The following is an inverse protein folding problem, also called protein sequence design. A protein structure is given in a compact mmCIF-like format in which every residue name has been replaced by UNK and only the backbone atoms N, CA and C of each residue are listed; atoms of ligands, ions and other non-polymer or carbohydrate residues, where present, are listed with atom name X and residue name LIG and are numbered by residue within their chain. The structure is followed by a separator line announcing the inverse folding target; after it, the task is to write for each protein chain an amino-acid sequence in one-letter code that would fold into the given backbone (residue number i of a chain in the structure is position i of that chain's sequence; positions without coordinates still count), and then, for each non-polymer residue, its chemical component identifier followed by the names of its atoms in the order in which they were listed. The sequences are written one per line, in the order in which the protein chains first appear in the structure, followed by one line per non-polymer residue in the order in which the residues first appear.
data_IF_708797941289
#
_entry.id   IF_708797941289
#
_cell.length_a   1.000
_cell.length_b   1.000
_cell.length_c   1.000
_cell.angle_alpha   90.00
_cell.angle_beta   90.00
_cell.angle_gamma   90.00
#
_symmetry.space_group_name_H-M   'P 1'
#
loop_
_entity.id
_entity.type
_entity.pdbx_description
1 polymer ?
#
# COMPACT_ATOMS: atom_id res chain seq x y z
N UNK A 1 -24.86 20.01 7.39
CA UNK A 1 -24.20 20.07 6.14
C UNK A 1 -24.60 18.85 5.69
N UNK A 2 -25.05 19.25 4.54
CA UNK A 2 -25.80 17.77 4.16
C UNK A 2 -24.95 17.07 3.19
N UNK A 3 -24.60 16.01 3.34
CA UNK A 3 -23.81 14.84 3.00
C UNK A 3 -24.03 14.70 1.31
N UNK A 4 -23.33 15.18 0.04
CA UNK A 4 -23.27 15.51 -1.09
C UNK A 4 -23.45 13.91 -1.61
N UNK A 5 -24.50 14.00 -2.46
CA UNK A 5 -24.31 12.28 -3.13
C UNK A 5 -22.66 11.92 -3.36
N UNK A 6 -22.01 10.61 -3.61
CA UNK A 6 -21.00 10.38 -3.80
C UNK A 6 -21.46 9.18 -4.75
N UNK A 7 -20.99 9.48 -6.17
CA UNK A 7 -21.38 8.36 -7.07
C UNK A 7 -20.10 8.04 -7.85
N UNK A 8 -19.91 6.59 -7.68
CA UNK A 8 -18.67 5.67 -8.27
C UNK A 8 -19.00 5.17 -9.67
N UNK A 9 -17.81 5.36 -10.25
CA UNK A 9 -17.93 4.83 -11.86
C UNK A 9 -17.14 4.26 -11.45
N UNK A 10 -17.00 2.92 -12.19
CA UNK A 10 -15.68 2.15 -12.43
C UNK A 10 -15.20 1.87 -13.91
N UNK A 11 -14.32 2.14 -14.93
CA UNK A 11 -13.84 2.38 -15.69
C UNK A 11 -12.56 1.22 -16.11
N UNK A 12 -11.91 0.87 -17.14
CA UNK A 12 -10.93 -0.25 -17.38
C UNK A 12 -11.22 -1.51 -16.74
N UNK A 13 -12.40 -1.64 -16.54
CA UNK A 13 -12.20 -3.53 -15.47
C UNK A 13 -11.65 -4.81 -16.01
N UNK A 14 -10.76 -4.95 -15.47
CA UNK A 14 -10.09 -6.53 -15.72
C UNK A 14 -10.30 -7.18 -14.75
N UNK A 15 -10.99 -8.72 -14.68
CA UNK A 15 -10.56 -9.31 -13.88
C UNK A 15 -9.28 -10.66 -14.21
N UNK A 16 -8.19 -10.49 -13.16
CA UNK A 16 -6.58 -10.97 -12.99
C UNK A 16 -6.72 -12.38 -12.44
N UNK A 17 -6.84 -13.33 -12.89
CA UNK A 17 -6.96 -14.55 -12.46
C UNK A 17 -5.89 -15.38 -11.80
N UNK A 18 -4.78 -14.77 -12.44
CA UNK A 18 -3.16 -14.82 -11.96
C UNK A 18 -2.86 -14.19 -10.54
N UNK A 19 -3.73 -13.26 -10.11
CA UNK A 19 -3.17 -12.08 -9.18
C UNK A 19 -4.76 -12.43 -8.39
N UNK A 20 -5.74 -13.63 -8.39
CA UNK A 20 -6.49 -13.76 -7.46
C UNK A 20 -7.44 -12.30 -7.26
N UNK A 21 -7.84 -11.20 -8.19
CA UNK A 21 -7.73 -9.94 -8.67
C UNK A 21 -8.38 -9.37 -9.34
N UNK A 22 -9.49 -8.21 -8.77
CA UNK A 22 -10.33 -7.46 -10.11
C UNK A 22 -9.34 -6.56 -9.93
N UNK A 23 -9.30 -5.62 -10.56
CA UNK A 23 -8.45 -4.04 -11.14
C UNK A 23 -9.39 -3.29 -11.71
N UNK A 24 -9.24 -2.32 -11.40
CA UNK A 24 -9.74 -1.20 -12.19
C UNK A 24 -9.65 0.42 -11.72
N UNK A 25 -9.78 1.47 -12.60
CA UNK A 25 -9.81 2.69 -12.86
C UNK A 25 -11.31 3.17 -11.89
N UNK A 26 -11.47 3.84 -10.97
CA UNK A 26 -12.27 4.34 -10.30
C UNK A 26 -12.52 5.77 -10.34
N UNK A 27 -13.68 6.46 -10.96
CA UNK A 27 -13.73 7.86 -11.19
C UNK A 27 -15.29 8.18 -9.51
N UNK A 28 -14.77 8.77 -9.05
CA UNK A 28 -15.54 9.34 -7.86
C UNK A 28 -15.73 10.72 -8.29
N UNK A 29 -17.36 10.76 -8.64
CA UNK A 29 -18.24 12.25 -8.43
C UNK A 29 -18.77 12.20 -7.19
N UNK A 30 -18.64 13.53 -6.85
CA UNK A 30 -18.80 14.14 -5.26
C UNK A 30 -19.48 15.94 -5.65
N UNK A 31 -20.27 16.31 -6.15
CA UNK A 31 -20.55 17.40 -6.28
C UNK A 31 -20.54 17.99 -5.05
N UNK A 32 -19.97 19.21 -4.64
CA UNK A 32 -20.17 20.35 -3.71
C UNK A 32 -19.94 19.71 -2.77
N UNK A 33 -19.56 18.30 -2.64
CA UNK A 33 -18.43 17.92 -1.63
C UNK A 33 -17.22 17.76 -1.46
N UNK A 34 -16.29 17.87 -0.53
CA UNK A 34 -14.61 17.85 -0.66
C UNK A 34 -14.47 16.29 -1.10
N UNK A 35 -12.93 15.91 -1.21
CA UNK A 35 -12.47 14.92 -1.15
C UNK A 35 -13.03 13.71 -0.30
N UNK A 36 -13.16 12.43 -0.68
CA UNK A 36 -14.12 11.47 -0.38
C UNK A 36 -12.81 10.69 0.41
N UNK A 37 -13.09 10.01 1.88
CA UNK A 37 -11.87 9.62 2.30
C UNK A 37 -11.70 7.89 1.44
N UNK A 38 -10.47 7.47 1.78
CA UNK A 38 -10.25 5.85 1.25
C UNK A 38 -11.16 5.04 1.58
N UNK A 39 -11.49 5.13 3.32
CA UNK A 39 -11.78 4.06 3.76
C UNK A 39 -13.22 4.00 3.79
N UNK A 40 -13.60 5.38 3.39
CA UNK A 40 -15.80 5.47 3.00
C UNK A 40 -15.17 4.50 1.12
N UNK A 41 -14.33 5.23 0.66
CA UNK A 41 -14.34 4.34 -1.10
C UNK A 41 -14.23 2.69 -0.87
N UNK A 42 -13.59 2.23 -0.29
CA UNK A 42 -13.33 1.04 0.30
C UNK A 42 -15.05 0.33 0.66
N UNK A 43 -15.52 1.21 1.36
CA UNK A 43 -16.82 0.37 2.14
C UNK A 43 -18.02 0.50 0.77
N UNK A 44 -18.58 1.90 -0.10
CA UNK A 44 -18.88 1.59 -1.27
C UNK A 44 -18.41 0.66 -2.56
N UNK A 45 -16.93 0.28 -2.67
CA UNK A 45 -16.75 -0.40 -3.16
C UNK A 45 -16.70 -2.00 -2.75
N UNK A 46 -16.74 -2.08 -1.59
CA UNK A 46 -17.21 -3.73 -0.87
C UNK A 46 -18.60 -3.81 -1.29
N UNK A 47 -19.67 -3.31 -0.79
CA UNK A 47 -20.92 -2.91 -1.04
C UNK A 47 -21.30 -3.33 -2.51
N UNK A 48 -20.36 -2.69 -3.47
CA UNK A 48 -20.89 -2.87 -4.97
C UNK A 48 -20.39 -3.63 -5.62
N UNK A 49 -19.37 -4.79 -4.96
CA UNK A 49 -18.39 -6.13 -5.37
C UNK A 49 -19.36 -7.00 -4.61
N UNK A 50 -19.71 -6.89 -3.49
CA UNK A 50 -20.43 -7.86 -2.65
C UNK A 50 -19.11 -8.82 -2.27
N UNK A 51 -17.83 -8.39 -1.47
CA UNK A 51 -16.46 -8.30 -1.55
C UNK A 51 -16.20 -7.40 0.42
N UNK A 52 -15.64 -8.20 1.47
CA UNK A 52 -15.44 -7.82 3.12
C UNK A 52 -14.56 -6.29 2.44
N UNK A 53 -14.24 -5.37 3.11
CA UNK A 53 -14.06 -4.13 2.92
C UNK A 53 -12.45 -4.58 3.44
N UNK A 54 -11.75 -5.51 3.68
CA UNK A 54 -10.42 -5.69 3.73
C UNK A 54 -9.59 -6.64 2.73
N UNK A 55 -10.63 -6.78 1.86
CA UNK A 55 -10.40 -7.23 0.43
C UNK A 55 -10.25 -6.19 -0.66
N UNK A 56 -10.72 -4.98 0.15
CA UNK A 56 -10.42 -3.92 -1.21
C UNK A 56 -9.57 -2.93 -0.65
N UNK A 57 -8.56 -2.60 -1.87
CA UNK A 57 -7.75 -1.65 -1.76
C UNK A 57 -7.82 -0.65 -2.49
N UNK A 58 -7.28 1.01 -2.35
CA UNK A 58 -8.07 2.42 -2.61
C UNK A 58 -6.93 3.11 -3.07
N UNK A 59 -5.86 3.04 -4.58
CA UNK A 59 -5.04 4.29 -4.31
C UNK A 59 -4.96 5.13 -5.60
N UNK A 60 -3.83 6.21 -5.30
CA UNK A 60 -3.47 7.13 -6.53
C UNK A 60 -4.40 7.94 -6.63
N UNK A 61 -5.35 8.34 -5.39
CA UNK A 61 -6.19 9.10 -6.11
C UNK A 61 -5.94 10.31 -6.26
N UNK A 62 -6.58 11.14 -7.53
CA UNK A 62 -6.12 13.09 -7.48
C UNK A 62 -7.47 13.43 -7.87
N UNK A 63 -7.61 14.34 -7.26
CA UNK A 63 -8.78 15.25 -7.90
C UNK A 63 -8.71 16.12 -8.79
N UNK A 64 -9.49 16.23 -9.69
CA UNK A 64 -9.38 17.12 -11.06
C UNK A 64 -9.57 18.84 -10.69
N UNK A 65 -8.72 19.68 -11.38
CA UNK A 65 -9.05 21.17 -10.95
C UNK A 65 -10.32 21.37 -11.41
N UNK A 66 -11.54 22.34 -10.22
CA UNK A 66 -12.01 22.84 -10.49
C UNK A 66 -13.17 21.40 -9.53
N UNK A 67 -12.75 20.41 -8.61
CA UNK A 67 -13.33 19.70 -8.13
C UNK A 67 -13.82 18.83 -8.74
N UNK A 68 -15.26 18.39 -7.82
CA UNK A 68 -16.33 17.70 -8.03
C UNK A 68 -15.57 16.23 -8.66
N UNK A 69 -14.61 16.13 -8.91
CA UNK A 69 -14.60 14.46 -9.34
C UNK A 69 -12.87 14.17 -9.47
N UNK A 70 -12.54 12.67 -8.74
CA UNK A 70 -11.82 12.38 -8.44
C UNK A 70 -11.54 10.63 -8.90
N UNK A 71 -10.58 10.73 -9.86
CA UNK A 71 -9.84 9.64 -10.50
C UNK A 71 -8.76 8.88 -9.27
N UNK A 72 -9.30 7.79 -9.69
CA UNK A 72 -8.18 6.69 -9.06
C UNK A 72 -8.29 4.99 -9.02
N UNK A 73 -7.02 4.08 -8.55
CA UNK A 73 -7.46 2.66 -8.76
C UNK A 73 -8.01 2.43 -7.36
N UNK A 74 -8.65 0.87 -7.81
CA UNK A 74 -9.35 0.23 -6.59
C UNK A 74 -8.86 -0.98 -7.50
N UNK A 75 -8.42 -1.88 -6.65
CA UNK A 75 -8.15 -3.77 -6.27
C UNK A 75 -9.02 -4.20 -5.26
N UNK A 76 -10.09 -4.95 -6.29
CA UNK A 76 -10.82 -6.05 -5.06
C UNK A 76 -10.18 -7.64 -5.59
N UNK A 77 -9.69 -8.03 -4.38
CA UNK A 77 -9.13 -9.45 -3.94
C UNK A 77 -10.25 -10.83 -3.84
N UNK A 78 -9.99 -11.53 -4.11
CA UNK A 78 -11.26 -12.76 -4.00
C UNK A 78 -10.50 -13.26 -2.52
N UNK A 79 -9.56 -13.18 -1.66
CA UNK A 79 -9.37 -13.79 -0.51
C UNK A 79 -8.31 -12.24 0.27
N UNK A 80 -8.08 -12.47 1.58
CA UNK A 80 -7.37 -11.61 2.47
C UNK A 80 -6.09 -12.00 2.75
N UNK A 81 -6.03 -13.52 2.08
CA UNK A 81 -4.19 -14.02 1.94
C UNK A 81 -4.13 -13.73 0.56
N UNK A 82 -4.39 -13.46 -0.47
CA UNK A 82 -3.78 -12.90 -1.39
C UNK A 82 -3.41 -11.29 -1.77
N UNK A 83 -4.50 -10.71 -0.77
CA UNK A 83 -4.03 -8.81 -0.93
C UNK A 83 -2.61 -8.87 0.18
N UNK A 84 -2.80 -9.42 1.67
CA UNK A 84 -1.16 -9.83 1.63
C UNK A 84 0.13 -10.38 1.00
N UNK A 85 -0.32 -10.85 0.01
CA UNK A 85 1.05 -11.94 -0.54
C UNK A 85 1.26 -11.14 -1.64
N UNK A 86 -0.23 -10.49 -1.89
CA UNK A 86 0.42 -9.18 -3.47
C UNK A 86 0.51 -7.78 -3.40
N UNK A 87 -0.02 -7.79 -2.19
CA UNK A 87 -0.02 -6.08 -2.36
C UNK A 87 1.14 -5.56 -1.46
N UNK A 88 1.68 -4.42 -2.24
CA UNK A 88 3.28 -3.78 -1.43
C UNK A 88 3.07 -3.23 -0.07
N UNK A 89 3.99 -4.03 0.29
CA UNK A 89 3.74 -3.69 1.96
C UNK A 89 3.44 -2.09 2.39
N UNK A 90 3.84 -1.75 1.96
CA UNK A 90 3.59 -0.02 1.93
C UNK A 90 2.16 0.32 2.16
N UNK A 91 1.35 -0.24 1.55
CA UNK A 91 -0.16 -0.07 1.59
C UNK A 91 -1.08 -0.88 2.30
N UNK A 92 -0.06 -1.77 2.85
CA UNK A 92 -0.65 -2.84 3.90
C UNK A 92 -0.58 -1.88 4.83
N UNK A 93 0.00 -1.47 5.42
CA UNK A 93 0.74 -0.41 6.69
C UNK A 93 -0.57 1.15 6.56
N UNK A 94 -0.83 0.98 5.52
CA UNK A 94 -1.62 2.10 5.35
C UNK A 94 -2.82 1.96 5.63
N UNK A 95 -3.22 0.43 5.58
CA UNK A 95 -5.05 0.24 6.09
C UNK A 95 -4.88 -0.63 7.29
N UNK A 96 -3.72 -0.60 7.98
CA UNK A 96 -3.56 -1.07 9.71
C UNK A 96 -3.26 -2.34 8.77
N UNK A 97 -3.24 -3.70 8.39
CA UNK A 97 -3.24 -4.61 8.02
C UNK A 97 -2.10 -5.23 8.50
N UNK A 98 -0.66 -4.38 8.25
CA UNK A 98 0.37 -4.27 8.77
C UNK A 98 1.44 -3.61 9.53
N UNK A 99 2.29 -3.80 10.19
CA UNK A 99 3.06 -3.49 10.62
C UNK A 99 4.00 -2.67 9.81
N UNK A 100 4.59 -1.28 10.11
CA UNK A 100 5.64 -0.74 9.72
C UNK A 100 7.19 -1.68 9.84
N UNK A 101 7.86 -1.88 8.97
CA UNK A 101 8.56 -2.26 9.11
C UNK A 101 9.86 -1.51 9.47
N UNK A 102 10.54 -1.24 10.65
CA UNK A 102 11.87 -0.49 11.20
C UNK A 102 13.18 -0.89 10.97
N UNK A 103 13.83 -0.01 9.68
CA UNK A 103 15.03 -0.54 9.24
C UNK A 103 16.06 0.77 9.72
N UNK A 104 17.26 0.37 9.81
CA UNK A 104 17.97 0.79 10.08
C UNK A 104 18.26 2.21 8.56
N UNK A 105 18.72 3.49 8.87
CA UNK A 105 18.92 4.11 7.51
C UNK A 105 19.56 3.46 6.42
N UNK A 106 19.58 3.84 5.32
CA UNK A 106 20.47 3.18 3.77
C UNK A 106 21.55 3.59 4.17
N UNK A 107 21.96 4.22 4.76
CA UNK A 107 23.41 4.98 4.67
C UNK A 107 24.51 3.89 6.34
N UNK A 108 23.58 3.58 7.16
CA UNK A 108 23.95 2.65 8.46
C UNK A 108 24.18 1.51 7.69
N UNK A 109 22.75 1.05 6.51
CA UNK A 109 22.86 -0.29 6.13
C UNK A 109 24.20 -0.52 5.42
N UNK A 110 24.91 0.41 4.82
CA UNK A 110 25.51 0.47 3.75
C UNK A 110 26.92 0.21 3.73
N UNK A 111 27.09 1.01 5.01
CA UNK A 111 28.30 1.06 5.81
C UNK A 111 28.49 -0.09 6.73
N UNK A 112 27.47 -0.74 7.45
CA UNK A 112 27.72 -2.08 8.11
C UNK A 112 27.95 -2.95 7.32
N UNK A 113 27.42 -3.06 5.67
CA UNK A 113 27.59 -4.37 4.82
C UNK A 113 28.81 -3.79 4.34
N UNK A 114 29.59 -2.48 4.18
CA UNK A 114 30.97 -2.57 3.55
C UNK A 114 32.12 -2.85 4.84
N UNK A 115 31.98 -2.30 5.90
CA UNK A 115 32.80 -2.96 7.20
C UNK A 115 32.56 -4.46 7.08
N UNK A 116 31.80 -4.87 7.38
CA UNK A 116 31.59 -6.85 7.30
C UNK A 116 32.63 -7.26 6.24
N UNK A 117 32.38 -6.68 5.12
CA UNK A 117 33.39 -6.72 4.11
C UNK A 117 34.94 -7.25 4.04
N UNK A 118 35.30 -6.79 5.19
CA UNK A 118 36.81 -6.16 5.48
C UNK A 118 37.45 -7.68 6.44
N UNK A 119 36.05 -8.04 7.21
CA UNK A 119 36.37 -9.20 8.15
C UNK A 119 36.22 -10.81 7.52
N UNK A 120 37.01 -11.79 7.63
CA UNK A 120 36.51 -13.13 7.25
C UNK A 120 35.86 -13.88 8.21
N UNK A 121 35.42 -15.47 8.11
CA UNK A 121 34.74 -16.16 9.30
C UNK A 121 33.85 -15.47 10.39
N UNK A 122 34.71 -16.24 11.45
CA UNK A 122 33.95 -16.04 13.23
C UNK A 122 34.60 -13.95 12.76
N UNK A 123 35.21 -13.40 12.79
CA UNK A 123 35.66 -11.57 12.69
C UNK A 123 34.22 -11.39 12.13
N UNK A 124 33.17 -11.39 11.64
CA UNK A 124 32.31 -10.80 11.08
C UNK A 124 31.45 -10.70 12.06
N UNK A 125 31.53 -11.85 13.13
CA UNK A 125 30.31 -11.70 14.16
C UNK A 125 31.08 -11.21 15.48
N UNK A 126 32.14 -11.46 16.07
CA UNK A 126 32.61 -11.26 16.68
C UNK A 126 33.49 -9.67 16.29
N UNK A 127 33.37 -9.22 15.30
CA UNK A 127 34.24 -7.76 15.52
C UNK A 127 35.51 -8.36 14.87
N UNK A 128 36.21 -7.34 14.59
CA UNK A 128 37.98 -6.84 14.75
C UNK A 128 38.27 -7.26 15.81
N UNK A 129 39.31 -8.12 16.45
CA UNK A 129 39.96 -8.36 17.53
C UNK A 129 40.92 -6.52 17.31
N UNK A 130 40.51 -6.09 19.00
CA UNK A 130 41.78 -5.09 19.37
C UNK A 130 42.94 -5.46 19.47
N UNK A 131 44.22 -5.54 18.70
CA UNK A 131 45.57 -5.36 18.40
C UNK A 131 46.15 -5.15 19.44
N UNK A 132 46.61 -6.19 20.52
CA UNK A 132 47.22 -6.70 21.85
C UNK A 132 48.46 -5.81 21.61
N UNK A 133 48.38 -4.61 22.32
CA UNK A 133 49.79 -3.56 22.34
C UNK A 133 50.87 -4.91 23.07
N UNK A 134 52.10 -4.86 22.77
CA UNK A 134 53.27 -5.92 23.70
C UNK A 134 53.77 -4.75 24.74
#
# INVERSE_FOLDING_TARGET
MSEGQVTLRTRKFIRNPLLARKQMVVDVLHPNRPNVSKDELRDKLAELYKAPKDQVSCFGFRTQYGGGKSTGFALVYDSAEAIKKFEPHYRLVRYGQASKIEKASRQQRKQRKNRMKELRGTAKVKGAKSKKEK
#
